data_IF_847107860027
#
_entry.id   IF_847107860027
#
_cell.length_a   1.000
_cell.length_b   1.000
_cell.length_c   1.000
_cell.angle_alpha   90.00
_cell.angle_beta   90.00
_cell.angle_gamma   90.00
#
_symmetry.space_group_name_H-M   'P 1'
#
loop_
_entity.id
_entity.type
_entity.pdbx_description
1 polymer ?
#
# COMPACT_ATOMS: atom_id res chain seq x y z
N UNK A 1 38.86 67.16 -54.39
CA UNK A 1 40.37 67.02 -53.72
C UNK A 1 40.36 66.95 -52.50
N UNK A 2 41.75 66.07 -51.81
CA UNK A 2 41.92 65.66 -50.34
C UNK A 2 42.38 67.11 -49.59
N UNK A 3 42.20 66.87 -48.06
CA UNK A 3 43.45 67.09 -47.16
C UNK A 3 42.63 66.61 -46.02
N UNK A 4 44.17 65.21 -46.20
CA UNK A 4 44.01 63.93 -44.87
C UNK A 4 45.19 64.67 -44.02
N UNK A 5 44.69 65.21 -43.24
CA UNK A 5 45.60 65.33 -42.20
C UNK A 5 45.62 65.00 -40.52
N UNK A 6 46.16 64.33 -39.87
CA UNK A 6 46.19 63.30 -38.91
C UNK A 6 47.08 64.40 -37.07
N UNK A 7 46.55 63.23 -35.77
CA UNK A 7 46.88 63.34 -34.65
C UNK A 7 46.98 64.42 -33.91
N UNK A 8 45.94 64.90 -33.06
CA UNK A 8 46.26 64.23 -31.46
C UNK A 8 47.71 64.81 -30.89
N UNK A 9 47.40 65.40 -29.71
CA UNK A 9 46.86 64.89 -28.32
C UNK A 9 45.60 64.82 -27.51
N UNK A 10 45.34 65.15 -26.39
CA UNK A 10 45.70 64.17 -25.11
C UNK A 10 44.47 63.61 -24.07
N UNK A 11 45.21 63.51 -22.79
CA UNK A 11 44.51 62.90 -21.74
C UNK A 11 43.17 63.55 -21.44
N UNK A 12 42.54 62.39 -20.57
CA UNK A 12 41.61 62.49 -19.54
C UNK A 12 41.46 61.27 -18.75
N UNK A 13 41.86 60.65 -17.86
CA UNK A 13 41.97 59.49 -17.34
C UNK A 13 41.39 59.54 -15.75
N UNK A 14 40.13 59.29 -15.95
CA UNK A 14 39.52 59.25 -14.60
C UNK A 14 37.79 59.50 -14.61
N UNK A 15 37.29 58.21 -13.75
CA UNK A 15 35.86 58.13 -13.80
C UNK A 15 35.51 56.59 -13.76
N UNK A 16 36.17 55.88 -12.45
CA UNK A 16 36.08 54.62 -11.80
C UNK A 16 34.70 53.99 -12.30
N UNK A 17 35.43 52.45 -12.91
CA UNK A 17 34.15 51.40 -11.80
C UNK A 17 33.07 51.84 -11.47
N UNK A 18 32.09 51.09 -12.81
CA UNK A 18 30.56 50.70 -12.09
C UNK A 18 30.30 49.05 -12.96
N UNK A 19 30.74 48.33 -12.50
CA UNK A 19 30.64 46.86 -12.44
C UNK A 19 28.61 46.76 -12.27
N UNK A 20 28.01 46.72 -12.97
CA UNK A 20 26.78 46.17 -12.68
C UNK A 20 26.27 44.69 -12.51
N UNK A 21 26.86 44.29 -11.14
CA UNK A 21 26.96 43.10 -10.87
C UNK A 21 25.74 42.44 -10.83
N UNK A 22 25.06 40.94 -11.95
CA UNK A 22 23.76 40.88 -12.11
C UNK A 22 23.90 40.10 -10.46
N UNK A 23 23.28 40.87 -9.85
CA UNK A 23 22.66 39.72 -8.19
C UNK A 23 21.81 38.57 -8.53
N UNK A 24 22.79 37.93 -8.72
CA UNK A 24 22.03 36.43 -8.90
C UNK A 24 21.36 35.91 -7.28
N UNK A 25 20.07 36.40 -6.89
CA UNK A 25 19.81 36.02 -5.33
C UNK A 25 20.08 34.56 -5.29
N UNK A 26 21.34 33.80 -5.56
CA UNK A 26 21.49 32.92 -4.48
C UNK A 26 20.86 32.89 -2.89
N UNK A 27 19.63 32.71 -2.73
CA UNK A 27 18.52 32.91 -1.32
C UNK A 27 17.62 32.41 -1.68
N UNK A 28 16.73 32.25 -2.14
CA UNK A 28 15.72 30.83 -1.77
C UNK A 28 16.21 29.51 -1.33
N UNK A 29 16.72 29.87 0.04
CA UNK A 29 16.67 28.76 1.42
C UNK A 29 15.59 28.44 1.30
N UNK A 30 15.05 27.43 0.63
CA UNK A 30 13.21 27.22 1.33
C UNK A 30 13.72 26.79 2.39
N UNK A 31 12.95 27.61 3.50
CA UNK A 31 13.27 27.11 4.98
C UNK A 31 12.38 26.14 4.96
N UNK A 32 13.12 25.19 5.32
CA UNK A 32 12.07 23.59 5.81
C UNK A 32 11.39 23.48 6.70
N UNK A 33 9.95 23.46 6.71
CA UNK A 33 8.95 23.58 7.57
C UNK A 33 9.09 22.32 8.26
N UNK A 34 10.58 22.60 9.60
CA UNK A 34 10.15 21.29 10.31
C UNK A 34 8.84 20.78 10.45
N UNK A 35 7.93 21.40 11.29
CA UNK A 35 6.81 21.37 11.96
C UNK A 35 6.12 20.38 10.60
N UNK A 36 5.98 21.01 9.67
CA UNK A 36 5.27 20.33 8.12
C UNK A 36 5.98 18.81 8.23
N UNK A 37 7.34 18.92 7.84
CA UNK A 37 8.30 17.43 7.65
C UNK A 37 7.89 16.28 9.12
N UNK A 38 7.91 17.16 10.58
CA UNK A 38 7.58 16.00 11.10
C UNK A 38 6.00 15.30 11.38
N UNK A 39 5.04 16.33 10.95
CA UNK A 39 3.85 16.31 10.79
C UNK A 39 3.78 14.78 9.83
N UNK A 40 4.32 15.20 8.46
CA UNK A 40 4.63 14.06 7.67
C UNK A 40 5.05 13.14 7.69
N UNK A 41 5.87 12.66 8.52
CA UNK A 41 6.87 11.80 9.16
C UNK A 41 6.10 11.20 10.04
N UNK A 42 5.06 11.45 11.15
CA UNK A 42 4.35 10.89 12.15
C UNK A 42 3.00 10.09 11.32
N UNK A 43 2.42 11.08 10.32
CA UNK A 43 1.52 10.82 9.44
C UNK A 43 2.07 9.28 8.49
N UNK A 44 3.27 9.65 7.91
CA UNK A 44 3.59 8.03 7.61
C UNK A 44 4.06 7.26 8.49
N UNK A 45 4.36 6.96 9.43
CA UNK A 45 4.89 6.41 10.59
C UNK A 45 3.00 5.65 10.88
N UNK A 46 2.63 6.44 11.20
CA UNK A 46 0.99 5.25 11.56
C UNK A 46 0.33 4.50 10.26
N UNK A 47 0.22 5.13 8.93
CA UNK A 47 0.30 4.70 7.75
C UNK A 47 1.48 3.45 7.94
N UNK A 48 2.75 3.33 8.17
CA UNK A 48 3.23 1.70 7.97
C UNK A 48 2.71 1.18 9.37
N UNK A 49 2.42 1.61 10.48
CA UNK A 49 1.95 0.80 11.70
C UNK A 49 0.36 0.10 11.51
N UNK A 50 -0.17 0.60 10.69
CA UNK A 50 -1.75 0.20 10.10
C UNK A 50 -1.09 -0.84 9.28
N UNK A 51 -0.01 -0.96 8.32
CA UNK A 51 0.28 -1.95 7.33
C UNK A 51 0.72 -2.85 8.00
N UNK A 52 1.71 -3.04 8.75
CA UNK A 52 2.10 -3.72 9.69
C UNK A 52 1.24 -4.87 10.34
N UNK A 53 0.25 -3.99 10.73
CA UNK A 53 -0.83 -4.75 11.62
C UNK A 53 -1.82 -5.94 10.59
N UNK A 54 -1.58 -5.57 9.14
CA UNK A 54 -2.78 -6.00 7.99
C UNK A 54 -2.35 -7.77 8.07
N UNK A 55 -1.03 -8.19 8.32
CA UNK A 55 -0.98 -10.04 8.48
C UNK A 55 -1.43 -10.74 9.87
N UNK A 56 -1.21 -10.21 10.50
CA UNK A 56 -2.27 -10.03 12.35
C UNK A 56 -3.58 -10.35 11.89
N UNK A 57 -3.97 -8.98 11.73
CA UNK A 57 -5.61 -8.80 11.03
C UNK A 57 -6.35 -10.10 10.01
N UNK A 58 -5.27 -10.22 9.20
CA UNK A 58 -5.73 -11.31 8.27
C UNK A 58 -5.63 -12.52 8.71
N UNK A 59 -4.68 -12.85 9.32
CA UNK A 59 -4.60 -14.44 10.02
C UNK A 59 -5.51 -14.59 10.82
N UNK A 60 -5.91 -13.62 11.54
CA UNK A 60 -7.26 -13.72 12.93
C UNK A 60 -8.71 -13.93 12.17
N UNK A 61 -9.03 -13.51 10.95
CA UNK A 61 -9.96 -13.23 10.34
C UNK A 61 -9.89 -15.05 9.33
N UNK A 62 -8.75 -15.06 9.47
CA UNK A 62 -8.66 -16.59 8.51
C UNK A 62 -8.96 -17.69 9.23
N UNK A 63 -8.77 -17.52 10.70
CA UNK A 63 -8.72 -18.14 12.03
C UNK A 63 -10.38 -18.41 12.66
N UNK A 64 -10.14 -17.40 12.54
CA UNK A 64 -12.64 -17.47 12.90
C UNK A 64 -12.76 -17.86 11.74
N UNK A 65 -12.77 -18.01 10.33
CA UNK A 65 -13.20 -18.71 9.51
C UNK A 65 -13.12 -19.92 9.91
N UNK A 66 -11.68 -20.64 9.48
CA UNK A 66 -11.86 -21.93 10.21
C UNK A 66 -12.52 -22.49 11.37
N UNK A 67 -12.10 -21.72 12.17
CA UNK A 67 -13.20 -22.02 13.39
C UNK A 67 -14.95 -22.10 13.47
N UNK A 68 -15.52 -21.55 12.76
CA UNK A 68 -17.16 -21.34 12.19
C UNK A 68 -17.36 -22.24 11.56
N UNK A 69 -16.21 -22.68 10.33
CA UNK A 69 -16.52 -24.09 9.48
C UNK A 69 -16.21 -25.40 10.42
N UNK A 70 -15.25 -25.47 10.93
CA UNK A 70 -15.24 -26.76 12.18
C UNK A 70 -16.68 -26.67 13.05
N UNK A 71 -17.12 -25.51 13.76
CA UNK A 71 -18.48 -25.36 14.54
C UNK A 71 -19.46 -26.00 13.44
N UNK A 72 -20.02 -25.63 12.23
CA UNK A 72 -21.29 -25.67 11.23
C UNK A 72 -20.86 -27.16 11.01
N UNK A 73 -19.80 -27.68 10.67
CA UNK A 73 -19.59 -28.95 10.55
C UNK A 73 -19.97 -30.11 11.39
N UNK A 74 -19.55 -29.80 12.75
CA UNK A 74 -19.74 -30.38 13.87
C UNK A 74 -21.12 -30.48 14.55
N UNK A 75 -22.40 -28.96 14.05
CA UNK A 75 -23.78 -29.32 13.99
C UNK A 75 -24.55 -30.05 13.32
N UNK A 76 -24.02 -30.04 11.81
CA UNK A 76 -24.27 -30.97 11.01
C UNK A 76 -24.27 -32.64 11.14
N UNK A 77 -25.62 -33.07 12.00
CA UNK A 77 -25.63 -34.18 12.38
C UNK A 77 -25.53 -35.52 11.32
N UNK A 78 -26.05 -35.08 9.83
CA UNK A 78 -26.18 -35.92 8.95
C UNK A 78 -25.10 -36.12 8.29
N UNK A 79 -23.78 -35.90 8.73
CA UNK A 79 -22.49 -36.28 8.60
C UNK A 79 -21.94 -37.32 9.03
N UNK A 80 -21.55 -38.07 8.61
CA UNK A 80 -20.29 -38.87 9.56
C UNK A 80 -19.32 -38.70 10.01
N UNK A 81 -18.82 -39.46 10.99
CA UNK A 81 -17.01 -38.94 11.13
C UNK A 81 -16.12 -38.44 9.80
N UNK A 82 -16.21 -39.40 9.34
CA UNK A 82 -14.85 -39.53 7.65
C UNK A 82 -15.68 -38.80 7.12
N UNK A 83 -16.96 -38.09 6.41
CA UNK A 83 -17.38 -37.05 5.80
C UNK A 83 -17.11 -35.90 6.44
N UNK A 84 -17.06 -35.41 7.36
CA UNK A 84 -16.18 -34.34 8.51
C UNK A 84 -14.99 -34.40 7.89
N UNK A 85 -14.31 -35.58 8.27
CA UNK A 85 -12.90 -35.40 8.08
C UNK A 85 -12.63 -35.40 6.73
N UNK A 86 -13.10 -35.82 5.24
CA UNK A 86 -12.97 -35.28 3.93
C UNK A 86 -13.16 -34.03 3.48
N UNK A 87 -14.54 -33.41 4.00
CA UNK A 87 -15.15 -31.84 3.56
C UNK A 87 -13.59 -31.14 4.78
N UNK A 88 -13.15 -31.41 5.64
CA UNK A 88 -12.14 -30.66 6.32
C UNK A 88 -10.42 -30.62 6.04
N UNK A 89 -10.39 -31.99 5.54
CA UNK A 89 -9.35 -32.30 4.71
C UNK A 89 -9.15 -31.29 3.06
N UNK A 90 -10.31 -31.09 2.39
CA UNK A 90 -10.30 -30.49 1.11
C UNK A 90 -10.49 -29.06 1.48
N UNK A 91 -11.29 -28.55 2.25
CA UNK A 91 -11.62 -27.21 2.31
C UNK A 91 -10.75 -26.56 2.94
N UNK A 92 -9.94 -27.08 4.40
CA UNK A 92 -8.84 -26.20 4.89
C UNK A 92 -8.07 -26.03 3.94
N UNK A 93 -7.51 -26.34 2.84
CA UNK A 93 -6.09 -26.04 1.82
C UNK A 93 -6.88 -24.90 0.87
N UNK A 94 -8.07 -24.27 0.79
CA UNK A 94 -8.47 -23.03 0.47
C UNK A 94 -9.63 -22.28 1.36
N UNK A 95 -8.96 -21.27 1.36
CA UNK A 95 -9.49 -20.16 1.97
C UNK A 95 -11.06 -19.20 1.69
N UNK A 96 -10.73 -19.50 0.59
CA UNK A 96 -12.02 -18.84 -0.20
C UNK A 96 -13.08 -19.01 -0.25
N UNK A 97 -12.97 -21.16 -0.50
CA UNK A 97 -14.23 -21.64 -0.57
C UNK A 97 -14.44 -21.79 1.38
N UNK A 98 -13.51 -21.91 2.05
CA UNK A 98 -14.17 -21.23 3.45
C UNK A 98 -15.41 -20.55 3.79
N UNK A 99 -14.35 -19.49 3.40
CA UNK A 99 -15.56 -17.91 3.35
C UNK A 99 -16.74 -18.47 2.52
N UNK A 100 -16.77 -18.71 1.29
CA UNK A 100 -18.20 -19.08 0.84
C UNK A 100 -19.04 -19.93 1.79
N UNK A 101 -18.51 -21.05 2.34
CA UNK A 101 -19.44 -21.80 3.18
C UNK A 101 -19.42 -21.05 4.35
N UNK A 102 -18.97 -20.23 4.90
CA UNK A 102 -19.45 -20.23 6.25
C UNK A 102 -20.44 -18.95 5.99
N UNK A 103 -20.36 -18.17 4.67
CA UNK A 103 -21.46 -17.39 4.82
C UNK A 103 -22.70 -17.99 3.70
N UNK A 104 -22.92 -19.08 3.53
CA UNK A 104 -24.16 -19.99 2.30
C UNK A 104 -24.90 -19.88 3.99
N UNK A 105 -26.49 -19.91 3.13
CA UNK A 105 -27.30 -20.61 3.75
C UNK A 105 -27.44 -22.30 4.54
N UNK A 106 -27.94 -21.93 5.42
CA UNK A 106 -27.83 -22.94 6.70
C UNK A 106 -28.39 -24.34 5.60
N UNK A 107 -29.75 -23.78 4.85
CA UNK A 107 -30.31 -25.08 4.42
C UNK A 107 -29.76 -25.66 3.00
N UNK A 108 -28.54 -24.71 2.56
CA UNK A 108 -27.67 -25.10 1.58
C UNK A 108 -26.89 -26.21 1.91
N UNK A 109 -26.13 -25.93 3.00
CA UNK A 109 -24.96 -26.19 3.09
C UNK A 109 -25.05 -27.82 3.29
N UNK A 110 -26.14 -28.68 3.99
CA UNK A 110 -26.11 -29.63 3.46
C UNK A 110 -26.31 -30.59 2.50
N UNK A 111 -26.63 -29.79 1.49
CA UNK A 111 -26.93 -29.85 -0.09
C UNK A 111 -25.59 -29.92 -0.36
N UNK A 112 -25.09 -28.96 -0.37
CA UNK A 112 -23.31 -28.51 -0.86
C UNK A 112 -22.93 -29.43 -0.34
N UNK A 113 -22.47 -30.01 0.72
CA UNK A 113 -21.70 -30.71 1.39
C UNK A 113 -22.01 -32.38 0.83
N UNK A 114 -22.94 -32.65 0.41
CA UNK A 114 -23.72 -34.07 -0.56
C UNK A 114 -23.38 -34.16 -1.89
N UNK A 115 -23.07 -32.37 -2.00
CA UNK A 115 -22.71 -32.64 -3.98
C UNK A 115 -21.09 -32.94 -3.71
N UNK A 116 -20.70 -31.92 -3.02
CA UNK A 116 -18.73 -31.79 -2.78
C UNK A 116 -18.29 -33.41 -2.06
N UNK A 117 -18.43 -34.40 -1.26
CA UNK A 117 -18.22 -35.63 -0.99
C UNK A 117 -18.52 -36.68 -2.41
N UNK A 118 -19.82 -36.44 -3.07
CA UNK A 118 -19.82 -37.35 -4.61
C UNK A 118 -18.66 -37.34 -5.38
N UNK A 119 -18.35 -35.99 -5.33
CA UNK A 119 -17.08 -35.52 -6.52
C UNK A 119 -15.78 -36.17 -5.60
N UNK A 120 -15.61 -35.71 -4.34
CA UNK A 120 -14.57 -36.51 -3.59
C UNK A 120 -14.31 -38.28 -3.76
N UNK A 121 -15.24 -38.52 -4.40
CA UNK A 121 -15.22 -40.37 -4.22
C UNK A 121 -15.69 -40.74 -5.41
N UNK A 122 -15.13 -39.85 -6.58
CA UNK A 122 -15.15 -40.77 -8.16
C UNK A 122 -13.36 -40.81 -8.08
#
# INVERSE_FOLDING_TARGET
>A
MNDVRASRPSCALEGRTGSSGSKRKRGSQREVDVEGIHLALDQTNEQLRMIAKWPTHALTNDNHVRTEFFRILREMLELTSLDRTLLQRHLLSRMDDLRGFVLMPEDEKEKFCKVLLRDMTR
#
